data_IF_807249587939
#
_entry.id   IF_807249587939
#
_cell.length_a   1.000
_cell.length_b   1.000
_cell.length_c   1.000
_cell.angle_alpha   90.00
_cell.angle_beta   90.00
_cell.angle_gamma   90.00
#
_symmetry.space_group_name_H-M   'P 1'
#
loop_
_entity.id
_entity.type
_entity.pdbx_description
1 polymer ?
#
# COMPACT_ATOMS: atom_id res chain seq x y z
N UNK A 1 -25.20 -8.82 42.88
CA UNK A 1 -23.91 -8.96 42.58
C UNK A 1 -24.24 -8.66 40.70
N UNK A 2 -23.70 -7.76 40.26
CA UNK A 2 -24.14 -7.09 38.99
C UNK A 2 -23.00 -6.93 38.33
N UNK A 3 -23.01 -8.05 37.13
CA UNK A 3 -22.35 -8.00 35.70
C UNK A 3 -23.00 -7.12 35.09
N UNK A 4 -21.67 -5.84 35.30
CA UNK A 4 -21.44 -4.68 34.10
C UNK A 4 -20.25 -5.37 33.15
N UNK A 5 -20.60 -6.17 31.81
CA UNK A 5 -19.72 -6.33 30.71
C UNK A 5 -20.43 -5.30 29.37
N UNK A 6 -19.89 -3.85 29.78
CA UNK A 6 -19.79 -3.04 28.29
C UNK A 6 -19.23 -3.71 26.84
N UNK A 7 -19.96 -4.12 26.04
CA UNK A 7 -19.70 -4.36 24.84
C UNK A 7 -19.15 -3.00 24.17
N UNK A 8 -17.40 -2.78 24.09
CA UNK A 8 -17.13 -1.59 23.65
C UNK A 8 -16.11 -2.76 22.30
N UNK A 9 -16.46 -3.40 21.32
CA UNK A 9 -16.30 -3.74 20.16
C UNK A 9 -16.64 -3.61 18.71
N UNK A 10 -16.79 -2.58 18.82
CA UNK A 10 -17.72 -1.94 17.57
C UNK A 10 -16.56 -1.48 16.62
N UNK A 11 -15.43 -0.56 17.49
CA UNK A 11 -14.45 0.04 16.20
C UNK A 11 -13.06 -0.74 15.89
N UNK A 12 -12.73 -1.80 16.70
CA UNK A 12 -11.33 -2.75 15.85
C UNK A 12 -11.86 -3.34 14.74
N UNK A 13 -13.39 -4.09 14.68
CA UNK A 13 -13.31 -5.08 14.06
C UNK A 13 -13.55 -4.55 12.40
N UNK A 14 -14.19 -3.41 12.34
CA UNK A 14 -14.21 -2.17 10.89
C UNK A 14 -12.86 -1.74 10.40
N UNK A 15 -12.34 -1.78 11.70
CA UNK A 15 -11.09 -1.11 11.65
C UNK A 15 -9.57 -2.74 10.39
N UNK A 16 -10.01 -3.46 11.29
CA UNK A 16 -9.92 -4.92 10.77
C UNK A 16 -10.14 -5.20 9.72
N UNK A 17 -11.49 -5.36 9.09
CA UNK A 17 -12.09 -5.75 7.88
C UNK A 17 -11.45 -4.68 6.82
N UNK A 18 -11.03 -3.33 6.93
CA UNK A 18 -10.55 -2.62 5.89
C UNK A 18 -9.04 -2.53 5.64
N UNK A 19 -8.19 -3.30 6.69
CA UNK A 19 -6.96 -4.04 6.78
C UNK A 19 -7.07 -4.97 6.03
N UNK A 20 -7.68 -5.84 6.09
CA UNK A 20 -7.25 -7.21 5.23
C UNK A 20 -8.13 -7.23 3.99
N UNK A 21 -9.11 -6.16 3.41
CA UNK A 21 -9.49 -5.47 2.18
C UNK A 21 -8.10 -4.58 1.35
N UNK A 22 -7.07 -4.19 1.74
CA UNK A 22 -6.22 -3.29 1.54
C UNK A 22 -5.19 -4.67 1.29
N UNK A 23 -5.13 -5.33 2.59
CA UNK A 23 -3.70 -6.52 2.29
C UNK A 23 -3.96 -7.00 0.77
N UNK A 24 -5.76 -7.75 0.80
CA UNK A 24 -5.70 -8.45 -0.19
C UNK A 24 -5.57 -7.52 -1.51
N UNK A 25 -5.70 -6.12 -1.70
CA UNK A 25 -5.61 -5.07 -3.05
C UNK A 25 -3.74 -5.41 -2.78
N UNK A 26 -3.31 -5.04 -1.82
CA UNK A 26 -1.52 -5.17 -2.20
C UNK A 26 -1.62 -6.84 -2.80
N UNK A 27 -1.68 -7.90 -2.35
CA UNK A 27 -1.56 -8.83 -2.43
C UNK A 27 -1.87 -9.28 -4.41
N UNK A 28 -2.68 -9.03 -4.95
CA UNK A 28 -3.46 -8.53 -5.78
C UNK A 28 -2.73 -8.08 -6.91
N UNK A 29 -2.21 -6.68 -6.54
CA UNK A 29 -1.53 -6.14 -7.31
C UNK A 29 0.11 -6.63 -7.28
N UNK A 30 0.76 -6.87 -6.07
CA UNK A 30 1.51 -7.58 -6.35
C UNK A 30 1.67 -9.28 -7.49
N UNK A 31 0.82 -9.58 -7.42
CA UNK A 31 0.58 -11.23 -8.19
C UNK A 31 0.23 -9.97 -9.82
N UNK A 32 -0.78 -9.18 -10.12
CA UNK A 32 -0.64 -8.94 -11.57
C UNK A 32 0.33 -8.02 -11.84
N UNK A 33 1.44 -7.58 -11.22
CA UNK A 33 3.04 -6.68 -11.06
C UNK A 33 3.56 -7.77 -12.06
N UNK A 34 3.82 -8.95 -12.28
CA UNK A 34 4.38 -10.13 -13.08
C UNK A 34 3.78 -10.18 -14.34
N UNK A 35 2.97 -9.59 -14.68
CA UNK A 35 1.95 -9.51 -16.18
C UNK A 35 1.92 -8.22 -16.27
N UNK A 36 2.83 -7.13 -16.01
CA UNK A 36 2.81 -5.61 -16.33
C UNK A 36 3.49 -5.78 -17.45
N UNK A 37 3.46 -4.79 -18.22
CA UNK A 37 4.45 -4.17 -19.24
C UNK A 37 5.31 -3.63 -18.51
N UNK A 38 6.72 -3.82 -18.81
CA UNK A 38 7.84 -2.95 -18.57
C UNK A 38 7.86 -2.04 -19.12
N UNK A 39 8.55 -0.35 -18.12
CA UNK A 39 8.78 0.62 -19.58
C UNK A 39 9.95 0.83 -19.91
N UNK A 40 10.25 1.72 -20.74
CA UNK A 40 11.28 1.98 -20.77
C UNK A 40 12.87 1.92 -19.98
N UNK A 41 12.44 2.10 -18.95
CA UNK A 41 13.78 1.90 -17.94
C UNK A 41 13.78 0.84 -17.39
N UNK A 42 12.74 -0.56 -17.69
CA UNK A 42 12.84 -1.55 -17.05
C UNK A 42 12.13 -2.00 -16.13
N UNK A 43 11.29 -0.91 -15.58
CA UNK A 43 10.54 -1.21 -14.02
C UNK A 43 9.03 -1.26 -14.71
N UNK A 44 8.38 -1.83 -13.86
CA UNK A 44 6.79 -2.57 -14.18
C UNK A 44 6.40 -1.70 -12.37
N UNK A 45 5.07 -1.16 -13.21
CA UNK A 45 4.27 -0.77 -11.95
C UNK A 45 2.94 -0.68 -12.36
N UNK A 46 1.61 -1.17 -11.42
CA UNK A 46 0.43 -1.62 -11.03
C UNK A 46 0.25 -0.51 -10.26
N UNK A 47 -1.69 -0.78 -10.23
CA UNK A 47 -2.11 0.32 -9.02
C UNK A 47 -2.96 -0.20 -8.73
N UNK A 48 -2.39 -0.04 -6.88
CA UNK A 48 -2.91 -0.52 -5.68
C UNK A 48 -4.61 -0.30 -5.32
N UNK A 49 -4.29 1.10 -5.21
CA UNK A 49 -5.93 1.82 -5.16
C UNK A 49 -5.70 3.35 -5.57
N UNK A 50 -6.35 4.31 -5.61
CA UNK A 50 -6.62 5.23 -6.10
C UNK A 50 -7.78 6.22 -4.84
N UNK A 51 -7.75 7.16 -4.61
CA UNK A 51 -8.02 7.90 -3.73
C UNK A 51 -8.06 9.19 -4.32
N UNK A 52 -9.43 9.89 -5.14
CA UNK A 52 -9.30 11.10 -5.66
C UNK A 52 -7.88 11.24 -6.45
N UNK A 53 -7.05 12.17 -5.86
CA UNK A 53 -5.72 12.79 -6.71
C UNK A 53 -4.89 12.08 -6.23
N UNK A 54 -4.79 11.36 -5.62
CA UNK A 54 -3.75 9.99 -4.83
C UNK A 54 -3.90 8.89 -5.56
N UNK A 55 -3.01 8.14 -5.93
CA UNK A 55 -2.58 6.91 -6.41
C UNK A 55 -1.45 6.48 -5.67
N UNK A 56 -1.71 5.20 -5.47
CA UNK A 56 -1.22 4.09 -4.57
C UNK A 56 -0.86 2.97 -5.63
N UNK A 57 0.55 3.00 -6.06
CA UNK A 57 1.47 2.55 -6.98
C UNK A 57 2.06 1.68 -6.65
N UNK A 58 2.18 0.29 -6.89
CA UNK A 58 3.36 -0.57 -6.62
C UNK A 58 4.24 -1.25 -7.97
N UNK A 59 5.27 -0.44 -7.84
CA UNK A 59 6.03 -0.96 -8.65
C UNK A 59 7.87 -1.92 -8.26
N UNK A 60 7.99 -2.70 -9.84
CA UNK A 60 9.12 -3.50 -9.36
C UNK A 60 10.18 -2.85 -10.19
N UNK A 61 10.87 -2.60 -9.46
CA UNK A 61 12.60 -1.99 -9.90
C UNK A 61 13.40 -3.26 -10.82
N UNK A 62 13.81 -3.31 -11.66
CA UNK A 62 14.79 -4.25 -12.20
C UNK A 62 16.09 -4.25 -11.22
N UNK A 63 15.86 -5.62 -10.78
CA UNK A 63 17.87 -5.97 -10.48
C UNK A 63 19.05 -5.08 -11.14
N UNK A 64 19.07 -3.81 -11.16
CA UNK A 64 20.08 -3.44 -11.58
C UNK A 64 21.48 -3.29 -10.95
N UNK A 65 21.73 -3.56 -9.44
CA UNK A 65 22.75 -3.50 -8.95
C UNK A 65 23.42 -4.70 -8.40
N UNK A 66 23.07 -6.19 -8.34
CA UNK A 66 22.97 -6.91 -7.42
C UNK A 66 23.97 -6.50 -6.12
N UNK A 67 23.15 -5.66 -5.70
CA UNK A 67 23.20 -5.01 -4.45
C UNK A 67 21.74 -5.89 -3.62
N UNK A 68 22.23 -6.95 -2.10
CA UNK A 68 21.37 -7.61 -2.00
C UNK A 68 20.78 -6.85 -0.84
N UNK A 69 20.56 -5.35 -0.82
CA UNK A 69 19.83 -5.08 0.82
C UNK A 69 19.22 -3.70 0.26
N UNK A 70 18.61 -4.10 -1.32
CA UNK A 70 17.44 -2.52 -1.83
C UNK A 70 16.52 -3.43 -2.20
N UNK A 71 14.97 -2.90 -1.63
CA UNK A 71 13.90 -3.38 -1.63
C UNK A 71 13.98 -3.62 -3.29
N UNK A 72 13.31 -4.66 -3.60
CA UNK A 72 12.87 -4.82 -5.05
C UNK A 72 11.72 -4.20 -5.54
N UNK A 73 10.49 -4.03 -4.37
CA UNK A 73 9.40 -3.48 -4.67
C UNK A 73 9.09 -2.47 -4.35
N UNK A 74 8.65 -1.23 -4.60
CA UNK A 74 8.14 0.22 -3.89
C UNK A 74 6.83 0.42 -3.92
N UNK A 75 6.56 0.55 -2.80
CA UNK A 75 4.99 1.20 -2.90
C UNK A 75 4.63 2.44 -2.71
N UNK A 76 3.92 3.41 -3.65
CA UNK A 76 4.44 4.67 -3.78
C UNK A 76 3.10 5.44 -3.50
N UNK A 77 2.99 6.45 -3.00
CA UNK A 77 1.67 7.55 -2.92
C UNK A 77 2.30 8.78 -4.13
N UNK A 78 1.18 8.43 -4.79
CA UNK A 78 1.35 9.54 -6.04
C UNK A 78 0.45 10.63 -5.78
N UNK A 79 0.64 11.53 -6.24
CA UNK A 79 -0.10 12.80 -6.06
C UNK A 79 -0.44 13.81 -7.50
N UNK A 80 -1.04 13.27 -8.30
CA UNK A 80 -1.17 14.06 -9.22
C UNK A 80 -1.28 15.20 -9.29
N UNK A 81 -2.26 16.49 -7.99
CA UNK A 81 -2.21 17.93 -7.46
C UNK A 81 -0.69 18.10 -7.69
N UNK A 82 0.05 17.48 -6.86
CA UNK A 82 1.12 17.64 -6.89
C UNK A 82 2.59 17.36 -7.95
N UNK A 83 1.86 16.37 -8.65
CA UNK A 83 3.43 15.92 -9.55
C UNK A 83 3.87 15.05 -9.05
N UNK A 84 4.02 14.78 -7.80
CA UNK A 84 4.80 14.20 -6.83
C UNK A 84 4.57 12.74 -6.42
N UNK A 85 5.79 11.82 -5.63
CA UNK A 85 5.64 10.74 -4.53
C UNK A 85 5.38 11.35 -3.56
N UNK A 86 4.38 11.50 -2.80
CA UNK A 86 3.59 12.17 -1.19
C UNK A 86 4.69 11.07 -0.40
N UNK A 87 4.57 10.01 -0.28
CA UNK A 87 5.05 8.67 0.72
C UNK A 87 5.64 7.46 0.05
N UNK A 88 6.60 6.82 0.11
CA UNK A 88 6.61 5.27 -0.30
C UNK A 88 7.55 4.44 0.98
N UNK A 89 7.19 3.58 0.20
CA UNK A 89 7.51 2.44 1.43
C UNK A 89 8.01 1.45 0.44
N UNK A 90 9.64 0.74 0.75
CA UNK A 90 10.43 -0.54 0.59
C UNK A 90 9.68 -1.48 0.74
N UNK A 91 10.01 -2.75 -0.23
CA UNK A 91 9.37 -3.91 0.33
C UNK A 91 10.60 -4.50 -0.35
N UNK A 92 10.81 -6.27 0.30
CA UNK A 92 11.89 -7.49 -0.01
C UNK A 92 10.29 -8.52 -0.45
N UNK A 93 9.89 -8.56 0.07
CA UNK A 93 8.78 -9.90 -0.53
C UNK A 93 7.24 -9.74 -0.07
N UNK A 94 7.02 -8.56 0.74
CA UNK A 94 6.07 -8.54 1.64
C UNK A 94 5.75 -9.47 2.55
N UNK A 95 6.56 -10.18 3.93
CA UNK A 95 6.25 -10.47 4.88
C UNK A 95 5.07 -10.28 5.49
N UNK A 96 4.56 -10.72 6.69
CA UNK A 96 3.91 -10.17 7.94
C UNK A 96 4.30 -8.45 7.90
N UNK A 97 5.32 -8.20 7.86
CA UNK A 97 5.56 -7.26 8.58
C UNK A 97 5.72 -5.90 8.18
N UNK A 98 6.13 -6.35 6.83
CA UNK A 98 6.25 -5.28 5.93
C UNK A 98 4.86 -5.15 5.01
N UNK A 99 3.95 -6.07 4.91
CA UNK A 99 2.71 -6.10 4.91
C UNK A 99 1.77 -5.33 5.35
N UNK A 100 1.79 -5.14 6.78
CA UNK A 100 1.36 -4.54 7.73
C UNK A 100 1.53 -2.77 7.87
N UNK A 101 3.10 -2.75 7.37
CA UNK A 101 3.60 -1.06 7.01
C UNK A 101 2.70 -1.13 5.55
N UNK A 102 2.71 -1.74 4.99
CA UNK A 102 1.84 -1.71 3.32
C UNK A 102 0.74 -0.96 3.54
N UNK A 103 -0.26 -1.81 4.13
CA UNK A 103 -1.74 -1.42 4.43
C UNK A 103 -1.50 -0.17 5.28
N UNK A 104 -0.84 0.44 6.44
CA UNK A 104 -0.29 1.57 7.08
C UNK A 104 -0.12 2.72 5.94
N UNK A 105 0.19 2.81 5.04
CA UNK A 105 0.87 3.49 3.81
C UNK A 105 -0.62 3.57 2.91
N UNK A 106 -0.73 2.35 2.83
CA UNK A 106 -2.86 2.62 1.89
C UNK A 106 -3.78 3.50 3.11
N UNK A 107 -3.87 3.14 4.52
CA UNK A 107 -4.52 4.05 5.02
C UNK A 107 -3.89 5.08 5.68
N UNK A 108 -3.35 5.59 5.38
CA UNK A 108 -2.26 6.84 5.71
C UNK A 108 -2.94 8.01 4.04
N UNK A 109 -2.53 7.22 3.04
CA UNK A 109 -3.28 8.13 1.97
C UNK A 109 -4.48 8.07 1.42
N UNK A 110 -5.77 7.43 2.51
CA UNK A 110 -6.94 7.11 2.08
C UNK A 110 -7.30 8.41 3.31
N UNK A 111 -6.78 8.57 4.42
CA UNK A 111 -7.02 9.24 5.37
C UNK A 111 -6.68 10.92 5.37
N UNK A 112 -5.07 10.92 4.04
CA UNK A 112 -4.86 12.34 3.17
C UNK A 112 -6.10 13.17 1.81
N UNK A 113 -6.92 12.22 1.75
CA UNK A 113 -7.67 12.27 1.11
C UNK A 113 -8.63 13.39 1.81
N UNK A 114 -9.00 13.35 3.02
CA UNK A 114 -9.80 14.22 3.71
C UNK A 114 -9.13 15.52 3.74
N UNK A 115 -7.93 16.04 3.83
CA UNK A 115 -7.19 16.77 4.00
C UNK A 115 -6.89 17.82 2.95
N UNK A 116 -7.13 17.48 1.84
CA UNK A 116 -7.28 18.12 0.27
C UNK A 116 -8.85 18.02 -0.04
N UNK A 117 -9.44 18.38 0.46
CA UNK A 117 -11.37 18.59 0.16
C UNK A 117 -11.67 19.75 0.83
#
# INVERSE_FOLDING_TARGET
>A
MAWDCRIDTGFSLLSDLCSDDIEQQIIRAYVRLVFAAENTAGVRTTLVARFCSLEVRLSELPDASGVQDLPSFWLEIYSHTTRSTVDSLGCFEFDQAELAMAVDLVLKARHRRELYH
#
